data_IF_807964143130
#
_entry.id   IF_807964143130
#
_cell.length_a   1.000
_cell.length_b   1.000
_cell.length_c   1.000
_cell.angle_alpha   90.00
_cell.angle_beta   90.00
_cell.angle_gamma   90.00
#
_symmetry.space_group_name_H-M   'P 1'
#
loop_
_entity.id
_entity.type
_entity.pdbx_description
1 polymer ?
#
# COMPACT_ATOMS: atom_id res chain seq x y z
N UNK A 1 24.30 4.14 -84.12
CA UNK A 1 24.03 2.62 -84.10
C UNK A 1 23.49 2.52 -82.84
N UNK A 2 22.41 1.66 -82.98
CA UNK A 2 21.86 1.31 -82.05
C UNK A 2 22.06 0.20 -80.73
N UNK A 3 21.14 0.53 -79.70
CA UNK A 3 21.06 -0.47 -78.49
C UNK A 3 19.94 -0.53 -77.61
N UNK A 4 18.87 -1.17 -77.82
CA UNK A 4 17.75 -1.48 -77.09
C UNK A 4 17.59 -1.59 -75.71
N UNK A 5 16.80 -1.14 -74.87
CA UNK A 5 16.48 -1.07 -73.34
C UNK A 5 15.84 -2.57 -72.93
N UNK A 6 16.68 -2.86 -71.59
CA UNK A 6 15.90 -3.73 -71.19
C UNK A 6 15.31 -4.22 -70.10
N UNK A 7 13.96 -4.84 -69.91
CA UNK A 7 13.30 -4.28 -69.22
C UNK A 7 13.04 -4.10 -67.43
N UNK A 8 12.22 -3.45 -67.17
CA UNK A 8 11.78 -3.11 -66.02
C UNK A 8 10.76 -4.55 -65.76
N UNK A 9 11.23 -5.42 -64.36
CA UNK A 9 10.45 -6.00 -63.64
C UNK A 9 10.11 -5.32 -62.29
N UNK A 10 8.85 -4.89 -62.25
CA UNK A 10 8.48 -4.77 -61.05
C UNK A 10 8.57 -5.92 -59.71
N UNK A 11 9.07 -6.22 -59.17
CA UNK A 11 8.65 -7.35 -58.38
C UNK A 11 7.55 -6.49 -56.99
N UNK A 12 6.68 -6.85 -57.76
CA UNK A 12 5.48 -6.38 -56.72
C UNK A 12 5.43 -7.46 -55.31
N UNK A 13 6.41 -7.22 -54.23
CA UNK A 13 6.56 -8.15 -53.19
C UNK A 13 4.88 -7.77 -52.17
N UNK A 14 4.57 -8.37 -52.89
CA UNK A 14 2.97 -8.33 -51.76
C UNK A 14 2.96 -8.22 -50.50
N UNK A 15 3.25 -7.40 -49.64
CA UNK A 15 3.27 -6.96 -47.86
C UNK A 15 1.95 -6.88 -47.16
N UNK A 16 1.10 -8.10 -48.03
CA UNK A 16 0.06 -8.79 -47.40
C UNK A 16 0.21 -10.22 -46.41
N UNK A 17 0.29 -10.24 -45.40
CA UNK A 17 0.27 -10.71 -44.09
C UNK A 17 0.68 -10.79 -42.64
N UNK A 18 0.54 -9.14 -42.00
CA UNK A 18 0.39 -9.09 -40.91
C UNK A 18 -1.15 -9.69 -40.63
N UNK A 19 -1.20 -11.25 -40.36
CA UNK A 19 -2.60 -11.64 -40.23
C UNK A 19 -2.61 -11.13 -38.72
N UNK A 20 -3.85 -10.49 -38.62
CA UNK A 20 -4.38 -9.82 -37.64
C UNK A 20 -4.56 -11.23 -35.81
N UNK A 21 -3.68 -11.76 -35.75
CA UNK A 21 -3.82 -12.65 -34.41
C UNK A 21 -5.09 -12.38 -33.56
N UNK A 22 -5.96 -12.60 -33.96
CA UNK A 22 -7.15 -12.81 -32.60
C UNK A 22 -6.83 -12.48 -31.20
N UNK A 23 -7.07 -11.43 -30.34
CA UNK A 23 -6.56 -11.36 -29.34
C UNK A 23 -7.55 -12.29 -27.97
N UNK A 24 -6.83 -12.86 -27.22
CA UNK A 24 -7.14 -13.58 -26.34
C UNK A 24 -7.87 -12.50 -25.47
N UNK A 25 -9.42 -13.18 -25.18
CA UNK A 25 -10.10 -12.43 -24.26
C UNK A 25 -10.16 -12.90 -22.72
N UNK A 26 -9.11 -11.72 -21.95
CA UNK A 26 -9.47 -11.48 -20.84
C UNK A 26 -10.42 -10.91 -19.81
N UNK A 27 -11.18 -11.70 -18.37
CA UNK A 27 -11.52 -11.27 -17.80
C UNK A 27 -10.93 -11.03 -16.46
N UNK A 28 -10.81 -9.66 -15.94
CA UNK A 28 -10.82 -9.54 -14.48
C UNK A 28 -11.58 -8.92 -13.68
N UNK A 29 -11.86 -9.71 -12.42
CA UNK A 29 -12.84 -9.34 -11.25
C UNK A 29 -11.98 -8.67 -10.68
N UNK A 30 -13.10 -7.20 -10.16
CA UNK A 30 -12.56 -6.43 -9.40
C UNK A 30 -11.48 -4.91 -9.60
N UNK A 31 -12.30 -3.97 -9.66
CA UNK A 31 -11.28 -2.80 -10.23
C UNK A 31 -10.55 -2.25 -9.26
N UNK A 32 -10.12 -2.61 -8.42
CA UNK A 32 -8.94 -2.42 -6.94
C UNK A 32 -7.46 -2.38 -7.76
N UNK A 33 -6.85 -1.73 -7.40
CA UNK A 33 -5.23 -1.47 -7.81
C UNK A 33 -4.69 -2.42 -8.27
N UNK A 34 -5.10 -4.26 -7.48
CA UNK A 34 -4.38 -4.88 -8.05
C UNK A 34 -5.29 -5.70 -9.99
N UNK A 35 -6.60 -5.12 -10.45
CA UNK A 35 -7.16 -5.55 -10.95
C UNK A 35 -7.11 -4.53 -11.96
N UNK A 36 -6.90 -2.75 -11.80
CA UNK A 36 -6.70 -2.05 -12.53
C UNK A 36 -5.13 -2.27 -13.15
N UNK A 37 -4.01 -2.57 -12.35
CA UNK A 37 -2.67 -2.87 -12.72
C UNK A 37 -2.51 -4.20 -13.56
N UNK A 38 -3.25 -5.39 -13.24
CA UNK A 38 -3.12 -6.29 -14.40
C UNK A 38 -3.74 -5.89 -16.09
N UNK A 39 -5.47 -5.38 -15.72
CA UNK A 39 -5.61 -5.10 -16.91
C UNK A 39 -4.89 -4.18 -17.91
N UNK A 40 -3.93 -2.81 -17.16
CA UNK A 40 -3.73 -2.04 -17.76
C UNK A 40 -2.23 -2.85 -18.76
N UNK A 41 -1.57 -3.48 -17.30
CA UNK A 41 -0.19 -4.75 -18.09
C UNK A 41 -0.51 -5.43 -19.52
N UNK A 42 -1.47 -6.45 -19.16
CA UNK A 42 -2.35 -7.06 -20.10
C UNK A 42 -2.78 -6.25 -21.63
N UNK A 43 -3.43 -5.18 -21.33
CA UNK A 43 -3.56 -4.17 -22.58
C UNK A 43 -2.63 -3.67 -23.16
N UNK A 44 -1.33 -3.07 -22.63
CA UNK A 44 -0.01 -2.60 -23.22
C UNK A 44 0.72 -3.83 -23.68
N UNK A 45 0.61 -5.19 -23.21
CA UNK A 45 1.26 -6.21 -24.27
C UNK A 45 0.57 -6.41 -25.89
N UNK A 46 -0.75 -5.85 -26.28
CA UNK A 46 -1.32 -5.77 -27.19
C UNK A 46 -1.85 -7.48 -27.61
N UNK A 47 -1.66 -8.23 -26.87
CA UNK A 47 -2.05 -9.42 -26.51
C UNK A 47 -3.61 -10.17 -26.81
N UNK A 48 -4.17 -8.90 -25.75
CA UNK A 48 -5.60 -9.51 -24.98
C UNK A 48 -6.31 -8.25 -25.33
N UNK A 49 -7.70 -8.58 -25.18
CA UNK A 49 -8.98 -8.17 -25.32
C UNK A 49 -9.19 -8.54 -23.93
N UNK A 50 -9.01 -7.07 -22.88
CA UNK A 50 -9.25 -7.00 -21.59
C UNK A 50 -10.74 -6.48 -21.05
N UNK A 51 -11.33 -6.76 -20.27
CA UNK A 51 -12.35 -6.49 -19.39
C UNK A 51 -12.49 -6.68 -18.09
N UNK A 52 -12.60 -6.05 -17.46
CA UNK A 52 -12.85 -5.56 -16.06
C UNK A 52 -14.33 -5.55 -15.67
N UNK A 53 -14.69 -6.30 -14.83
CA UNK A 53 -16.29 -6.24 -13.92
C UNK A 53 -15.76 -6.15 -12.32
N UNK A 54 -16.35 -4.69 -12.42
CA UNK A 54 -16.50 -4.32 -10.37
C UNK A 54 -17.64 -4.28 -10.31
N UNK A 55 -18.25 -5.17 -8.99
CA UNK A 55 -19.67 -4.89 -8.54
C UNK A 55 -19.71 -3.59 -8.06
N UNK A 56 -18.90 -2.57 -7.11
CA UNK A 56 -19.23 -1.46 -6.63
C UNK A 56 -19.51 -0.18 -7.84
N UNK A 57 -20.25 0.91 -7.87
CA UNK A 57 -20.36 1.79 -8.68
C UNK A 57 -19.13 2.48 -9.33
N UNK A 58 -17.92 2.38 -8.59
CA UNK A 58 -16.62 2.99 -8.57
C UNK A 58 -15.48 2.18 -8.90
N UNK A 59 -14.47 2.52 -9.36
CA UNK A 59 -13.85 1.89 -9.87
C UNK A 59 -12.51 2.26 -8.28
N UNK A 60 -11.88 1.84 -7.84
CA UNK A 60 -10.22 1.99 -7.04
C UNK A 60 -10.01 1.02 -5.89
N UNK A 61 -11.29 0.47 -5.26
CA UNK A 61 -11.56 -0.53 -4.29
C UNK A 61 -10.88 0.67 -3.13
N UNK A 62 -9.89 0.38 -2.27
CA UNK A 62 -9.33 0.83 -1.24
C UNK A 62 -8.59 1.83 -1.59
N UNK A 63 -8.37 2.55 -2.88
CA UNK A 63 -8.22 3.90 -3.35
C UNK A 63 -9.41 4.52 -3.38
N UNK A 64 -9.86 4.77 -2.01
CA UNK A 64 -11.25 5.45 -1.92
C UNK A 64 -11.26 6.92 -1.55
N UNK A 65 -11.29 7.59 -2.14
CA UNK A 65 -11.41 9.43 -2.25
C UNK A 65 -12.59 9.77 -1.70
N UNK A 66 -13.21 10.23 -0.64
CA UNK A 66 -14.51 10.67 -0.32
C UNK A 66 -14.11 12.44 -0.53
N UNK A 67 -14.99 12.83 -1.72
CA UNK A 67 -14.86 14.00 -2.27
C UNK A 67 -15.47 15.08 -1.34
N UNK A 68 -14.96 16.23 -1.52
CA UNK A 68 -15.51 17.56 -0.41
C UNK A 68 -16.40 17.20 0.70
N UNK A 69 -15.48 16.50 1.46
CA UNK A 69 -16.59 16.22 3.20
C UNK A 69 -16.66 17.61 3.60
N UNK A 70 -17.82 17.46 4.07
CA UNK A 70 -18.51 18.67 4.98
C UNK A 70 -17.63 18.12 6.38
N UNK A 71 -16.94 17.68 7.19
CA UNK A 71 -16.45 17.30 8.16
C UNK A 71 -15.07 17.56 8.24
N UNK A 72 -14.68 17.95 7.10
CA UNK A 72 -12.76 18.09 6.57
C UNK A 72 -12.72 19.45 5.74
N UNK A 73 -13.89 20.52 5.98
CA UNK A 73 -14.15 21.73 5.50
C UNK A 73 -14.37 21.55 4.23
N UNK A 74 -14.68 21.01 3.57
CA UNK A 74 -14.63 20.64 2.05
C UNK A 74 -13.81 20.11 1.30
N UNK A 75 -12.94 19.36 1.88
CA UNK A 75 -11.40 18.68 1.40
C UNK A 75 -11.64 17.70 1.15
N UNK A 76 -11.10 17.09 0.21
CA UNK A 76 -11.22 15.69 -0.04
C UNK A 76 -10.30 14.85 0.53
N UNK A 77 -10.74 13.48 1.22
CA UNK A 77 -10.52 13.28 1.89
C UNK A 77 -9.99 11.57 1.56
N UNK A 78 -8.88 10.70 1.73
CA UNK A 78 -8.58 9.17 1.28
C UNK A 78 -9.14 8.43 3.02
N UNK A 79 -9.61 7.47 2.12
CA UNK A 79 -10.58 6.58 3.26
C UNK A 79 -9.73 5.31 3.44
N UNK A 80 -9.33 4.82 2.68
CA UNK A 80 -8.76 3.85 2.49
C UNK A 80 -6.99 3.88 2.32
N UNK A 81 -6.38 4.12 0.95
CA UNK A 81 -4.90 3.69 0.63
C UNK A 81 -4.46 5.30 0.98
N UNK A 82 -3.16 5.79 1.65
CA UNK A 82 -3.34 7.22 2.23
C UNK A 82 -1.69 7.50 1.82
N UNK A 83 -0.87 6.70 2.34
CA UNK A 83 0.68 6.78 2.38
C UNK A 83 1.41 5.89 1.77
N UNK A 84 2.41 6.19 1.06
CA UNK A 84 3.45 5.26 0.66
C UNK A 84 4.83 5.79 1.14
N UNK A 85 6.00 4.85 0.18
CA UNK A 85 7.12 5.39 0.34
C UNK A 85 7.84 4.87 -0.90
N UNK A 86 9.15 5.35 -1.48
CA UNK A 86 9.78 4.93 -2.80
C UNK A 86 10.35 3.31 -2.70
N UNK A 87 10.67 2.89 -0.92
CA UNK A 87 11.49 2.02 -0.68
C UNK A 87 10.74 0.66 -1.13
N UNK A 88 9.51 0.77 -0.25
CA UNK A 88 8.63 -0.53 0.54
C UNK A 88 7.80 -0.50 -0.84
N UNK A 89 7.34 0.41 -2.19
CA UNK A 89 5.99 0.08 -2.75
C UNK A 89 7.28 0.27 -4.13
N UNK A 90 8.21 -0.80 -4.68
CA UNK A 90 8.48 -0.67 -6.14
C UNK A 90 7.89 -0.29 -6.96
N UNK A 91 6.66 -1.64 -7.22
CA UNK A 91 5.51 -1.57 -8.63
C UNK A 91 4.80 -0.59 -8.18
N UNK A 92 4.57 -0.52 -7.01
CA UNK A 92 3.42 0.89 -7.33
C UNK A 92 4.05 2.01 -7.87
N UNK A 93 5.35 2.49 -7.38
CA UNK A 93 6.32 3.44 -7.78
C UNK A 93 6.41 3.97 -9.20
N UNK A 94 6.55 2.63 -9.67
CA UNK A 94 6.75 2.42 -11.21
C UNK A 94 5.78 2.37 -12.16
N UNK A 95 4.26 2.27 -11.49
CA UNK A 95 2.79 2.40 -12.06
C UNK A 95 2.94 3.65 -11.91
N UNK A 96 3.25 4.60 -11.16
CA UNK A 96 3.01 6.02 -10.65
C UNK A 96 4.09 6.74 -11.87
N UNK A 97 5.16 6.05 -12.14
CA UNK A 97 5.77 7.04 -13.11
C UNK A 97 5.62 6.63 -14.38
N UNK A 98 5.13 5.67 -14.76
CA UNK A 98 5.15 5.01 -15.91
C UNK A 98 3.64 6.01 -16.55
N UNK A 99 2.49 6.33 -15.45
CA UNK A 99 1.37 7.32 -15.92
C UNK A 99 1.47 8.28 -15.19
N UNK A 100 2.79 8.57 -15.01
CA UNK A 100 2.88 10.41 -14.82
C UNK A 100 2.35 11.05 -13.47
N UNK A 101 1.84 9.80 -12.53
CA UNK A 101 1.06 10.37 -11.40
C UNK A 101 1.69 11.14 -10.47
N UNK A 102 1.22 11.88 -9.75
CA UNK A 102 2.47 13.08 -9.39
C UNK A 102 2.06 12.78 -7.68
N UNK A 103 3.44 12.80 -6.92
CA UNK A 103 2.87 12.69 -5.59
C UNK A 103 3.97 13.55 -4.86
N UNK A 104 3.75 13.23 -3.61
CA UNK A 104 4.52 14.79 -2.73
C UNK A 104 4.88 14.13 -1.38
N UNK A 105 5.60 14.89 -0.62
CA UNK A 105 6.39 14.41 0.77
C UNK A 105 5.32 14.34 1.73
N UNK A 106 5.07 13.83 2.19
CA UNK A 106 4.12 13.32 3.70
C UNK A 106 4.54 13.07 4.65
N UNK A 107 3.78 13.22 6.23
CA UNK A 107 4.26 13.02 7.53
C UNK A 107 3.77 11.88 7.98
N UNK A 108 4.28 10.51 8.23
CA UNK A 108 3.58 9.32 8.68
C UNK A 108 4.07 9.17 10.41
N UNK A 109 3.56 10.53 11.02
CA UNK A 109 3.73 10.49 12.37
C UNK A 109 2.55 9.65 12.53
N UNK A 110 2.97 9.15 14.69
CA UNK A 110 1.95 8.22 15.41
C UNK A 110 1.58 9.34 16.46
N UNK A 111 0.39 9.32 17.16
CA UNK A 111 0.03 9.97 18.17
C UNK A 111 -0.82 9.29 18.96
N UNK A 112 -0.71 9.04 20.39
CA UNK A 112 -1.68 8.70 21.31
C UNK A 112 -2.05 9.75 22.22
N UNK A 113 -3.62 9.35 22.46
CA UNK A 113 -4.13 9.77 23.70
C UNK A 113 -5.39 9.79 24.34
N UNK A 114 -4.68 9.46 25.53
CA UNK A 114 -6.04 9.08 26.54
C UNK A 114 -6.27 9.34 27.65
N UNK A 115 -7.43 9.26 28.41
CA UNK A 115 -7.87 10.13 29.41
C UNK A 115 -6.17 10.64 30.27
N UNK A 116 -4.89 9.18 30.29
CA UNK A 116 -4.23 9.69 31.24
C UNK A 116 -2.95 9.63 30.80
N UNK A 117 -2.89 9.23 29.21
CA UNK A 117 -1.65 9.69 28.66
C UNK A 117 -1.65 10.26 27.07
N UNK A 118 -0.89 11.05 27.00
CA UNK A 118 -0.43 11.89 25.35
C UNK A 118 0.72 12.04 24.87
N UNK A 119 1.08 11.09 24.09
CA UNK A 119 2.51 11.54 23.25
C UNK A 119 2.35 11.40 21.83
N UNK A 120 3.65 11.23 21.11
CA UNK A 120 3.25 11.26 20.02
C UNK A 120 5.08 10.61 19.25
N UNK A 121 4.88 10.40 18.05
CA UNK A 121 6.36 9.98 17.45
C UNK A 121 7.44 11.33 17.14
N UNK A 122 6.53 12.24 16.33
CA UNK A 122 7.36 13.41 16.53
C UNK A 122 8.45 13.90 17.64
N UNK A 123 9.61 14.16 17.42
CA UNK A 123 10.40 13.99 18.28
C UNK A 123 10.53 14.29 19.45
N UNK A 124 11.20 15.18 20.29
CA UNK A 124 11.19 15.31 22.19
C UNK A 124 9.92 15.98 22.09
N UNK A 125 9.41 17.11 21.45
CA UNK A 125 8.48 17.54 21.95
C UNK A 125 6.47 17.09 22.08
N UNK A 126 6.98 15.80 20.68
CA UNK A 126 5.70 14.97 20.76
C UNK A 126 5.88 13.74 21.82
N UNK A 127 6.46 13.26 22.13
CA UNK A 127 7.18 12.26 22.83
C UNK A 127 6.87 12.94 24.46
N UNK A 128 7.18 14.13 24.87
CA UNK A 128 6.82 14.47 25.88
C UNK A 128 5.36 15.80 25.79
N UNK A 129 4.72 15.40 24.88
CA UNK A 129 4.02 16.64 24.88
C UNK A 129 3.15 16.25 26.01
N UNK A 130 2.60 15.87 27.10
CA UNK A 130 2.29 15.55 28.65
C UNK A 130 3.75 16.19 29.03
N UNK A 131 3.95 16.83 29.85
CA UNK A 131 4.81 17.46 30.59
C UNK A 131 5.03 16.05 31.94
N UNK A 132 4.15 15.59 32.16
CA UNK A 132 4.12 14.75 33.28
C UNK A 132 5.08 13.41 32.89
N UNK A 133 4.89 13.50 31.51
CA UNK A 133 5.56 11.96 31.11
C UNK A 133 7.08 11.90 31.26
N UNK A 134 7.65 12.98 32.11
CA UNK A 134 9.12 13.25 31.99
C UNK A 134 9.10 12.78 33.52
N UNK A 135 8.57 12.54 34.28
CA UNK A 135 8.65 11.94 35.70
C UNK A 135 7.76 10.32 35.96
N UNK A 136 7.06 10.42 34.91
CA UNK A 136 6.72 8.83 35.06
C UNK A 136 6.98 7.56 34.56
N UNK A 137 7.55 6.75 35.45
CA UNK A 137 8.40 5.49 35.09
C UNK A 137 7.75 4.59 34.75
N UNK A 138 6.31 4.29 34.53
CA UNK A 138 5.94 3.83 33.52
C UNK A 138 5.95 4.12 31.79
N UNK A 139 5.72 5.19 32.07
CA UNK A 139 6.31 5.77 30.34
C UNK A 139 7.52 5.86 30.15
N UNK A 140 8.77 5.55 30.83
CA UNK A 140 10.13 5.42 30.60
C UNK A 140 10.54 3.89 30.49
N UNK A 141 9.34 2.72 31.14
CA UNK A 141 9.49 1.95 30.79
C UNK A 141 8.79 1.22 29.58
N UNK A 142 7.99 2.14 28.97
CA UNK A 142 7.45 1.49 27.94
C UNK A 142 8.18 2.26 26.69
N UNK A 143 9.21 3.12 26.95
CA UNK A 143 10.29 3.43 25.58
C UNK A 143 11.07 2.53 25.55
N UNK A 144 11.74 2.06 26.94
CA UNK A 144 12.51 0.73 26.87
C UNK A 144 12.35 -0.32 26.02
N UNK A 145 10.92 -0.61 26.75
CA UNK A 145 10.00 -1.98 25.74
C UNK A 145 9.89 -1.72 24.16
N UNK A 146 9.80 -0.29 23.73
CA UNK A 146 9.75 -0.04 22.91
C UNK A 146 11.16 -0.26 21.87
N UNK A 147 12.48 0.22 22.37
CA UNK A 147 13.57 -0.30 22.05
C UNK A 147 13.73 -1.94 21.65
N UNK A 148 13.32 -2.44 22.98
CA UNK A 148 13.85 -4.24 22.86
C UNK A 148 12.78 -4.67 22.18
N UNK A 149 10.88 -4.02 21.74
CA UNK A 149 10.82 -4.93 20.56
C UNK A 149 11.20 -4.70 19.16
N UNK A 150 11.42 -3.76 19.29
CA UNK A 150 12.64 -3.36 17.94
C UNK A 150 13.45 -4.41 17.04
N UNK A 151 14.11 -5.16 18.57
CA UNK A 151 14.95 -5.84 18.12
C UNK A 151 14.23 -7.51 17.99
N UNK A 152 13.13 -7.60 17.99
CA UNK A 152 12.21 -9.06 17.96
C UNK A 152 12.15 -9.14 16.11
N UNK A 153 12.44 -8.07 15.10
CA UNK A 153 12.78 -8.01 13.65
C UNK A 153 13.65 -9.04 13.50
N UNK A 154 14.69 -9.29 14.22
CA UNK A 154 16.16 -9.87 13.43
C UNK A 154 15.43 -11.10 13.81
N UNK A 155 15.20 -11.40 15.49
CA UNK A 155 15.04 -12.79 15.52
C UNK A 155 13.41 -13.86 14.87
N UNK A 156 12.67 -12.57 13.97
CA UNK A 156 11.58 -13.06 13.16
C UNK A 156 12.43 -13.35 11.93
N UNK A 157 13.38 -12.72 11.13
CA UNK A 157 13.32 -12.41 10.04
C UNK A 157 14.99 -13.35 9.53
N UNK A 158 15.43 -13.26 10.57
CA UNK A 158 17.02 -14.63 10.66
C UNK A 158 15.91 -16.23 9.85
N UNK A 159 14.92 -16.44 9.98
CA UNK A 159 14.39 -17.72 9.99
C UNK A 159 14.97 -18.74 11.08
N UNK A 160 15.64 -18.46 11.80
CA UNK A 160 15.94 -19.02 13.46
C UNK A 160 14.47 -19.26 14.25
N UNK A 161 14.20 -20.91 14.64
CA UNK A 161 12.82 -20.93 14.90
C UNK A 161 11.92 -20.69 14.40
N UNK A 162 11.57 -21.28 13.04
CA UNK A 162 10.52 -20.59 12.00
C UNK A 162 9.22 -20.76 12.70
N UNK A 163 9.26 -22.46 13.06
CA UNK A 163 7.34 -23.26 14.01
C UNK A 163 7.65 -22.23 14.95
N UNK A 164 8.37 -21.82 16.16
CA UNK A 164 7.67 -21.03 16.82
C UNK A 164 7.13 -19.32 16.69
N UNK A 165 7.79 -19.02 15.64
CA UNK A 165 7.22 -18.26 14.95
C UNK A 165 6.08 -17.58 14.43
N UNK A 166 5.85 -18.92 13.92
CA UNK A 166 4.89 -19.24 13.03
C UNK A 166 3.77 -19.72 13.77
N UNK A 167 3.41 -20.11 14.98
CA UNK A 167 2.40 -20.66 15.86
C UNK A 167 1.86 -19.80 17.19
N UNK A 168 2.68 -18.50 17.40
CA UNK A 168 3.02 -17.54 18.09
C UNK A 168 1.51 -16.19 17.74
N UNK A 169 1.14 -15.79 18.88
CA UNK A 169 -0.18 -14.54 18.82
C UNK A 169 0.57 -13.45 19.24
N UNK A 170 0.43 -11.97 18.99
CA UNK A 170 1.05 -11.06 19.30
C UNK A 170 0.73 -11.37 21.01
N UNK A 171 -0.30 -11.42 21.32
CA UNK A 171 -0.78 -11.59 23.17
C UNK A 171 0.04 -12.36 23.62
N UNK A 172 0.25 -13.78 23.36
CA UNK A 172 1.21 -15.02 23.65
C UNK A 172 2.60 -14.36 23.80
N UNK A 173 2.98 -13.55 22.76
CA UNK A 173 4.29 -13.31 22.75
C UNK A 173 4.81 -11.77 24.18
N UNK A 174 4.07 -11.15 24.10
CA UNK A 174 4.40 -9.83 25.23
C UNK A 174 4.20 -10.67 26.51
N UNK A 175 3.12 -11.58 26.50
CA UNK A 175 2.79 -12.27 28.09
C UNK A 175 4.24 -13.02 28.54
N UNK A 176 4.61 -13.71 27.52
CA UNK A 176 5.99 -14.42 27.54
C UNK A 176 6.93 -13.81 27.84
N UNK A 177 7.58 -12.95 27.08
CA UNK A 177 8.25 -11.88 26.78
C UNK A 177 8.19 -10.92 27.91
N UNK A 178 7.72 -10.70 29.02
CA UNK A 178 7.67 -10.14 30.39
C UNK A 178 7.07 -8.32 30.17
N UNK A 179 6.43 -8.33 28.55
CA UNK A 179 6.03 -7.00 28.39
C UNK A 179 4.94 -6.22 29.31
N UNK A 180 5.54 -4.84 29.70
CA UNK A 180 4.08 -4.32 30.82
C UNK A 180 2.81 -3.94 30.07
N UNK A 181 1.53 -3.81 30.20
CA UNK A 181 0.30 -3.51 30.47
C UNK A 181 0.36 -2.24 29.67
N UNK A 182 1.56 -1.48 30.28
CA UNK A 182 0.91 0.03 29.65
C UNK A 182 2.04 -0.06 28.19
N UNK A 183 2.66 -1.02 28.42
CA UNK A 183 3.70 -0.71 26.56
C UNK A 183 2.87 -1.24 25.54
N UNK A 184 1.56 -2.34 26.07
CA UNK A 184 0.54 -2.96 25.48
C UNK A 184 -0.46 -2.10 24.58
N UNK A 185 -0.68 -1.02 25.92
CA UNK A 185 -2.04 -0.30 25.70
C UNK A 185 -1.65 0.85 25.09
N UNK A 186 -0.42 1.02 25.19
CA UNK A 186 0.19 2.91 24.84
C UNK A 186 0.75 3.14 23.67
N UNK A 187 0.92 1.99 23.39
CA UNK A 187 2.16 1.70 22.14
C UNK A 187 1.53 0.47 21.33
N UNK A 188 1.20 -0.75 21.59
CA UNK A 188 0.58 -1.96 20.57
C UNK A 188 -0.39 -2.02 19.87
N UNK A 189 -1.11 -2.15 21.08
CA UNK A 189 -2.42 -2.00 20.41
C UNK A 189 -3.11 -0.52 19.63
N UNK A 190 -2.87 0.50 20.41
CA UNK A 190 -3.04 1.80 19.30
C UNK A 190 -2.46 1.11 17.88
N UNK A 191 -0.84 0.91 17.74
CA UNK A 191 -0.12 1.05 16.89
C UNK A 191 -0.98 -0.09 15.79
N UNK A 192 -1.47 -0.96 15.98
CA UNK A 192 -2.65 -1.90 15.34
C UNK A 192 -3.92 -1.76 15.04
N UNK A 193 -4.44 -1.05 16.06
CA UNK A 193 -5.67 -0.60 15.70
C UNK A 193 -5.57 0.73 14.36
N UNK A 194 -4.61 1.57 14.35
CA UNK A 194 -4.21 3.12 13.29
C UNK A 194 -4.22 2.05 12.28
N UNK A 195 -3.33 0.51 12.10
CA UNK A 195 -3.15 0.18 10.63
C UNK A 195 -4.15 -0.83 10.28
N UNK A 196 -5.15 -1.57 10.83
CA UNK A 196 -5.63 -2.46 10.64
C UNK A 196 -6.77 -2.39 11.06
N UNK A 197 -7.70 -0.78 12.06
CA UNK A 197 -8.73 -0.97 12.00
C UNK A 197 -9.18 -1.91 13.18
N UNK A 198 -8.95 -2.39 14.17
CA UNK A 198 -9.25 -3.61 14.34
C UNK A 198 -9.32 -3.50 16.15
N UNK A 199 -9.74 -4.06 16.77
CA UNK A 199 -9.88 -4.11 18.38
C UNK A 199 -9.20 -4.68 19.18
N UNK A 200 -8.76 -4.67 20.45
CA UNK A 200 -7.50 -4.72 21.49
C UNK A 200 -7.52 -6.43 21.61
N UNK A 201 -8.47 -7.29 21.39
CA UNK A 201 -8.74 -8.65 21.30
C UNK A 201 -8.45 -9.63 19.54
N UNK A 202 -8.84 -8.76 18.46
CA UNK A 202 -8.10 -9.49 17.36
C UNK A 202 -6.70 -8.79 17.39
N UNK A 203 -6.61 -7.64 17.91
CA UNK A 203 -4.86 -7.24 17.45
C UNK A 203 -3.99 -8.24 18.26
N UNK A 204 -4.43 -8.62 19.39
CA UNK A 204 -4.22 -9.52 20.39
C UNK A 204 -3.65 -11.14 19.92
N UNK A 205 -4.70 -11.27 18.91
CA UNK A 205 -4.65 -12.66 18.14
C UNK A 205 -4.07 -12.68 16.93
N UNK A 206 -3.31 -11.45 16.21
CA UNK A 206 -2.66 -11.52 15.33
C UNK A 206 -1.80 -12.82 15.33
N UNK A 207 -1.51 -13.38 14.33
CA UNK A 207 -0.04 -13.75 13.89
C UNK A 207 1.07 -13.22 14.03
N UNK A 208 2.13 -13.80 15.02
CA UNK A 208 2.88 -12.92 15.34
C UNK A 208 3.77 -12.39 13.79
N UNK A 209 4.39 -13.37 13.22
CA UNK A 209 5.52 -13.47 12.07
C UNK A 209 4.91 -12.45 11.29
N UNK A 210 3.55 -12.58 10.52
CA UNK A 210 3.07 -11.72 9.48
C UNK A 210 3.24 -10.25 9.68
N UNK A 211 2.66 -10.15 11.43
CA UNK A 211 2.85 -8.67 11.95
C UNK A 211 3.95 -8.32 11.96
N UNK A 212 5.01 -8.84 12.79
CA UNK A 212 6.50 -7.96 12.47
C UNK A 212 6.99 -8.17 11.24
N UNK A 213 6.76 -8.88 10.41
CA UNK A 213 7.06 -9.23 9.07
C UNK A 213 6.84 -7.59 7.81
N UNK A 214 5.32 -7.26 8.58
CA UNK A 214 4.74 -6.41 7.77
C UNK A 214 5.42 -4.86 8.69
N UNK A 215 5.50 -4.96 9.98
CA UNK A 215 6.18 -3.40 10.23
C UNK A 215 7.18 -3.62 10.15
N UNK A 216 8.30 -4.59 10.01
CA UNK A 216 9.70 -4.35 9.13
C UNK A 216 9.93 -3.75 8.42
N UNK A 217 8.96 -4.29 7.43
CA UNK A 217 8.39 -3.81 5.75
C UNK A 217 8.44 -2.64 5.54
N UNK A 218 7.51 -1.88 6.55
CA UNK A 218 6.94 -0.47 6.24
C UNK A 218 7.81 0.47 7.50
N UNK A 219 9.09 0.25 7.59
CA UNK A 219 10.00 0.38 8.83
C UNK A 219 9.41 1.22 9.87
N UNK A 220 8.33 0.68 10.89
CA UNK A 220 7.41 0.88 11.65
C UNK A 220 7.90 0.93 12.82
N UNK A 221 8.90 -0.45 12.78
CA UNK A 221 10.23 -0.22 13.98
C UNK A 221 11.16 0.20 14.25
N UNK A 222 10.98 1.03 13.11
CA UNK A 222 12.39 2.00 12.93
C UNK A 222 11.95 3.05 13.88
N UNK A 223 12.94 4.10 14.68
CA UNK A 223 13.25 5.16 15.17
C UNK A 223 13.60 6.41 14.61
N UNK A 224 14.87 6.10 13.93
CA UNK A 224 15.70 6.60 13.37
C UNK A 224 15.62 6.89 11.46
N UNK A 225 15.74 5.75 11.46
CA UNK A 225 15.96 5.39 9.97
C UNK A 225 14.73 5.34 9.17
N UNK A 226 13.51 5.89 9.11
CA UNK A 226 12.15 6.21 8.09
C UNK A 226 12.14 6.49 6.55
N UNK A 227 11.95 5.55 6.02
CA UNK A 227 11.53 6.25 5.05
C UNK A 227 10.76 7.51 4.90
N UNK A 228 11.21 8.27 3.45
CA UNK A 228 10.32 9.47 3.36
C UNK A 228 9.10 9.16 2.89
N UNK A 229 7.86 9.49 3.53
CA UNK A 229 6.25 8.89 3.69
C UNK A 229 5.72 10.23 1.99
N UNK A 230 5.25 9.73 1.65
CA UNK A 230 4.41 10.52 0.81
C UNK A 230 2.80 10.21 0.14
N UNK A 231 2.35 11.22 -0.30
CA UNK A 231 0.49 10.88 -0.85
C UNK A 231 0.68 11.34 -1.82
N UNK A 232 -0.28 10.49 -2.64
CA UNK A 232 -0.63 11.36 -4.07
C UNK A 232 -1.26 12.43 -4.31
N UNK A 233 -0.66 13.10 -4.81
CA UNK A 233 -1.10 14.80 -5.29
C UNK A 233 -2.96 14.04 -6.20
N UNK A 234 -3.48 15.45 -5.48
CA UNK A 234 -5.31 15.03 -5.79
C UNK A 234 -5.78 13.55 -5.16
N UNK A 235 -5.31 13.04 -4.18
CA UNK A 235 -5.47 11.93 -3.38
C UNK A 235 -5.46 10.60 -4.13
N UNK A 236 -6.06 9.63 -3.70
CA UNK A 236 -5.74 8.01 -4.42
C UNK A 236 -6.38 8.08 -5.70
N UNK A 237 -7.71 8.55 -5.78
CA UNK A 237 -8.74 8.89 -6.72
C UNK A 237 -7.81 9.55 -7.92
N UNK A 238 -6.36 9.98 -8.06
CA UNK A 238 -5.85 10.97 -8.96
C UNK A 238 -5.35 9.57 -10.14
N UNK A 239 -4.42 8.35 -8.95
CA UNK A 239 -3.37 7.05 -9.97
C UNK A 239 -5.00 6.25 -10.17
N UNK A 240 -6.34 5.67 -10.27
CA UNK A 240 -7.13 5.23 -10.42
C UNK A 240 -7.40 6.14 -11.67
N UNK A 241 -7.68 7.25 -11.95
CA UNK A 241 -8.34 7.62 -13.14
C UNK A 241 -7.02 7.95 -14.03
N UNK A 242 -5.75 7.85 -14.20
CA UNK A 242 -4.71 7.46 -14.58
C UNK A 242 -5.12 6.54 -15.35
N UNK A 243 -5.15 5.27 -14.50
CA UNK A 243 -5.34 4.13 -14.88
C UNK A 243 -6.30 3.60 -15.90
N UNK A 244 -7.64 4.19 -15.52
CA UNK A 244 -9.09 4.30 -15.94
C UNK A 244 -8.28 5.24 -17.56
N UNK A 245 -8.20 5.87 -17.73
CA UNK A 245 -7.76 6.99 -18.68
C UNK A 245 -6.90 5.93 -20.01
N UNK A 246 -5.82 5.01 -19.25
CA UNK A 246 -4.83 4.46 -20.53
C UNK A 246 -5.47 3.57 -20.77
N UNK A 247 -6.39 2.76 -20.13
CA UNK A 247 -7.58 1.61 -20.65
C UNK A 247 -8.41 2.04 -21.51
N UNK A 248 -8.73 1.46 -22.72
CA UNK A 248 -10.40 1.10 -23.45
C UNK A 248 -11.00 2.18 -23.04
N UNK A 249 -11.80 2.91 -23.62
CA UNK A 249 -13.36 2.78 -23.45
C UNK A 249 -14.20 1.71 -23.46
N UNK A 250 -15.05 1.44 -21.91
CA UNK A 250 -15.56 0.69 -21.63
C UNK A 250 -15.22 -0.69 -20.94
N UNK A 251 -13.51 -0.98 -21.36
CA UNK A 251 -12.90 -1.63 -20.25
C UNK A 251 -13.29 -2.39 -19.41
N UNK A 252 -13.80 -1.34 -18.04
CA UNK A 252 -14.07 -1.41 -16.63
C UNK A 252 -15.47 -1.00 -17.18
N UNK A 253 -15.91 -2.33 -16.11
CA UNK A 253 -17.23 -2.10 -16.18
C UNK A 253 -17.80 -2.13 -14.66
N UNK A 254 -18.23 -0.74 -14.24
CA UNK A 254 -18.81 -0.86 -13.00
C UNK A 254 -20.17 -1.24 -12.14
N UNK A 255 -20.77 -1.41 -10.96
CA UNK A 255 -21.86 -1.79 -11.10
C UNK A 255 -22.39 -3.38 -11.53
N UNK A 256 -21.64 -4.26 -11.54
CA UNK A 256 -21.18 -5.60 -12.14
C UNK A 256 -20.94 -6.55 -11.16
N UNK A 257 -21.41 -7.69 -10.39
CA UNK A 257 -21.31 -8.62 -9.98
C UNK A 257 -21.24 -9.67 -10.63
N UNK A 258 -19.67 -10.37 -9.89
CA UNK A 258 -19.67 -11.69 -10.96
C UNK A 258 -19.81 -12.67 -9.55
N UNK A 259 -20.81 -14.02 -10.09
CA UNK A 259 -21.17 -14.87 -9.11
C UNK A 259 -20.06 -15.85 -9.37
#
# INVERSE_FOLDING_TARGET
MASSPLGNNNDDFNNENESSKKKQTVCVIGAGISGLSAAYLLHQSNAFAVTVYESEPTAGGHALTREKSKHAGELDVDLGFQVFNLTTYPHLVGLFEELRVKHEQSDMSFSLQSERTEWGSLGLSGIFAQKRNLINPKFWNMIREILKFKKVKHDVLSGSKKEYWEKKTLGEYLRENGYSDYFRDHYVLPMCAAIWSCNDKDALGFPLKPLITFWANHHLLEIFERPVWRVVKGRSKAYVEAVLKALPDGCVKTGRYVH
#
